data_IF_778101409185
#
_entry.id   IF_778101409185
#
_cell.length_a   1.000
_cell.length_b   1.000
_cell.length_c   1.000
_cell.angle_alpha   90.00
_cell.angle_beta   90.00
_cell.angle_gamma   90.00
#
_symmetry.space_group_name_H-M   'P 1'
#
loop_
_entity.id
_entity.type
_entity.pdbx_description
1 polymer ?
#
# COMPACT_ATOMS: atom_id res chain seq x y z
N UNK A 1 -23.14 -44.21 -31.49
CA UNK A 1 -22.40 -42.81 -31.93
C UNK A 1 -22.92 -41.89 -31.03
N UNK A 2 -22.50 -41.29 -29.88
CA UNK A 2 -22.48 -40.23 -29.27
C UNK A 2 -21.79 -40.38 -28.15
N UNK A 3 -20.69 -41.22 -28.45
CA UNK A 3 -20.41 -41.26 -26.68
C UNK A 3 -18.53 -40.67 -27.44
N UNK A 4 -18.33 -40.26 -28.61
CA UNK A 4 -17.13 -39.73 -29.47
C UNK A 4 -16.87 -38.44 -29.30
N UNK A 5 -17.90 -37.49 -29.32
CA UNK A 5 -18.06 -36.54 -29.89
C UNK A 5 -17.63 -35.71 -28.48
N UNK A 6 -18.18 -35.91 -27.41
CA UNK A 6 -17.69 -35.49 -25.79
C UNK A 6 -16.41 -35.42 -25.67
N UNK A 7 -15.45 -36.54 -26.03
CA UNK A 7 -13.78 -36.35 -25.59
C UNK A 7 -13.14 -35.57 -26.32
N UNK A 8 -13.62 -35.04 -27.89
CA UNK A 8 -12.48 -34.12 -28.56
C UNK A 8 -12.90 -32.85 -28.22
N UNK A 9 -13.94 -32.39 -27.82
CA UNK A 9 -14.22 -31.43 -27.06
C UNK A 9 -13.29 -30.71 -25.95
N UNK A 10 -13.44 -31.71 -24.94
CA UNK A 10 -12.50 -31.64 -23.68
C UNK A 10 -11.02 -31.72 -23.88
N UNK A 11 -10.77 -32.44 -24.87
CA UNK A 11 -8.85 -32.48 -25.10
C UNK A 11 -8.38 -31.47 -25.62
N UNK A 12 -9.60 -30.66 -26.67
CA UNK A 12 -9.56 -29.12 -26.60
C UNK A 12 -9.19 -27.94 -25.66
N UNK A 13 -10.33 -28.20 -24.81
CA UNK A 13 -10.05 -27.68 -23.86
C UNK A 13 -9.13 -27.53 -23.08
N UNK A 14 -8.44 -28.86 -22.45
CA UNK A 14 -7.45 -29.09 -21.79
C UNK A 14 -5.91 -28.55 -22.39
N UNK A 15 -6.07 -28.50 -23.40
CA UNK A 15 -4.72 -28.17 -24.66
C UNK A 15 -4.50 -26.28 -24.56
N UNK A 16 -5.92 -26.03 -24.21
CA UNK A 16 -5.62 -24.27 -24.35
C UNK A 16 -5.84 -23.95 -23.12
N UNK A 17 -6.32 -24.38 -21.94
CA UNK A 17 -5.83 -24.39 -20.78
C UNK A 17 -4.54 -24.66 -20.33
N UNK A 18 -4.10 -25.76 -20.65
CA UNK A 18 -2.51 -26.12 -20.73
C UNK A 18 -1.48 -24.75 -21.25
N UNK A 19 -1.88 -24.82 -22.53
CA UNK A 19 -1.66 -23.64 -23.07
C UNK A 19 -1.31 -22.34 -22.64
N UNK A 20 -2.53 -22.11 -22.02
CA UNK A 20 -2.63 -20.97 -20.79
C UNK A 20 -1.97 -20.95 -19.45
N UNK A 21 -2.04 -21.80 -19.02
CA UNK A 21 -1.25 -22.38 -17.95
C UNK A 21 -0.04 -21.80 -17.99
N UNK A 22 0.89 -22.62 -19.33
CA UNK A 22 2.31 -22.72 -19.72
C UNK A 22 2.30 -21.60 -19.89
N UNK A 23 1.73 -20.30 -20.88
CA UNK A 23 2.49 -19.31 -20.63
C UNK A 23 2.08 -18.15 -20.08
N UNK A 24 1.17 -18.45 -19.02
CA UNK A 24 0.99 -18.06 -17.56
C UNK A 24 2.01 -18.33 -16.73
N UNK A 25 2.44 -19.72 -16.47
CA UNK A 25 3.64 -20.30 -16.18
C UNK A 25 5.17 -19.56 -16.49
N UNK A 26 4.56 -19.25 -17.69
CA UNK A 26 6.05 -18.39 -18.11
C UNK A 26 6.20 -17.17 -17.40
N UNK A 27 5.27 -16.38 -16.81
CA UNK A 27 4.69 -15.64 -16.46
C UNK A 27 4.73 -15.40 -15.03
N UNK A 28 4.65 -16.39 -14.25
CA UNK A 28 4.15 -16.87 -12.92
C UNK A 28 4.81 -18.49 -12.74
N UNK A 29 5.92 -18.35 -12.87
CA UNK A 29 6.71 -19.48 -11.98
C UNK A 29 6.73 -18.79 -10.57
N UNK A 30 5.65 -19.52 -9.59
CA UNK A 30 5.87 -19.02 -8.12
C UNK A 30 7.60 -20.14 -8.26
N UNK A 31 8.58 -18.84 -7.84
CA UNK A 31 9.90 -19.54 -7.43
C UNK A 31 9.46 -20.15 -5.91
N UNK A 32 9.61 -21.48 -5.94
CA UNK A 32 9.24 -22.33 -5.01
C UNK A 32 10.48 -21.17 -4.31
N UNK A 33 10.06 -20.76 -3.29
CA UNK A 33 11.12 -20.01 -2.41
C UNK A 33 11.44 -20.76 -1.35
N UNK A 34 12.77 -21.79 -2.04
CA UNK A 34 13.47 -23.05 -1.45
C UNK A 34 14.28 -21.71 -0.27
N UNK A 35 14.24 -22.24 0.70
CA UNK A 35 15.09 -21.90 1.87
C UNK A 35 15.90 -21.47 1.48
N UNK A 36 17.15 -21.98 0.64
CA UNK A 36 18.17 -21.38 -0.43
C UNK A 36 17.93 -20.13 -0.62
N UNK A 37 16.98 -19.39 -1.03
CA UNK A 37 17.11 -18.01 -1.45
C UNK A 37 17.04 -17.27 -0.68
N UNK A 38 16.91 -17.37 0.51
CA UNK A 38 17.03 -16.71 1.60
C UNK A 38 18.49 -15.83 1.96
N UNK A 39 19.56 -16.98 1.55
CA UNK A 39 20.81 -16.44 1.58
C UNK A 39 21.67 -15.93 0.91
N UNK A 40 21.60 -15.12 -0.64
CA UNK A 40 21.85 -14.63 -1.44
C UNK A 40 21.35 -13.32 -1.71
N UNK A 41 20.33 -12.64 -0.76
CA UNK A 41 20.28 -11.02 -0.90
C UNK A 41 22.10 -10.93 -0.41
N UNK A 42 22.53 -9.93 -1.48
CA UNK A 42 23.25 -8.72 -0.78
C UNK A 42 22.42 -7.75 -0.01
N UNK A 43 23.35 -7.56 1.15
CA UNK A 43 22.73 -6.97 2.26
C UNK A 43 22.00 -5.39 1.97
N UNK A 44 20.67 -5.60 1.23
CA UNK A 44 21.24 -4.26 1.03
C UNK A 44 20.70 -3.26 2.15
N UNK A 45 21.44 -2.01 2.04
CA UNK A 45 21.11 -1.13 3.36
C UNK A 45 19.36 -0.92 3.49
N UNK A 46 19.39 -0.96 4.69
CA UNK A 46 17.78 -1.26 4.67
C UNK A 46 16.85 0.66 4.76
N UNK A 47 15.93 0.13 3.47
CA UNK A 47 15.48 1.62 3.58
C UNK A 47 13.72 1.39 3.58
N UNK A 48 13.22 2.33 5.09
CA UNK A 48 11.78 2.66 5.20
C UNK A 48 11.72 3.89 4.63
N UNK A 49 10.12 4.45 4.70
CA UNK A 49 9.79 5.25 4.22
C UNK A 49 8.07 5.29 5.26
N UNK A 50 7.58 6.95 5.22
CA UNK A 50 6.92 7.39 5.79
C UNK A 50 6.06 8.32 4.78
N UNK A 51 4.97 7.85 4.35
CA UNK A 51 4.28 8.16 3.04
C UNK A 51 2.83 9.11 3.50
N UNK A 52 2.59 10.05 4.14
CA UNK A 52 1.56 10.85 3.99
C UNK A 52 0.88 11.78 3.10
N UNK A 53 -0.36 11.78 2.86
CA UNK A 53 -1.08 12.20 2.24
C UNK A 53 -1.90 13.55 3.13
N UNK A 54 -1.25 14.96 2.86
CA UNK A 54 -1.15 16.37 3.09
C UNK A 54 -2.59 16.77 3.10
N UNK A 55 -3.83 16.54 3.53
CA UNK A 55 -4.94 16.70 3.67
C UNK A 55 -5.52 17.29 4.58
N UNK A 56 -4.33 17.77 5.49
CA UNK A 56 -4.97 18.52 6.83
C UNK A 56 -3.54 17.84 7.66
N UNK A 57 -3.80 18.71 8.95
CA UNK A 57 -2.66 18.57 9.98
C UNK A 57 -2.73 17.06 10.67
N UNK A 58 -1.25 16.60 10.98
CA UNK A 58 -1.71 15.33 11.26
C UNK A 58 -2.32 15.25 12.90
N UNK A 59 -2.22 14.04 13.27
CA UNK A 59 -3.16 13.33 14.31
C UNK A 59 -2.01 12.26 14.53
N UNK A 60 -2.82 12.04 16.13
CA UNK A 60 -1.79 11.29 16.97
C UNK A 60 -1.37 9.81 16.06
N UNK A 61 -2.52 8.82 15.40
CA UNK A 61 -2.42 7.93 14.69
C UNK A 61 -1.28 7.91 13.28
N UNK A 62 -1.01 9.62 13.01
CA UNK A 62 0.01 9.28 12.21
C UNK A 62 1.01 9.41 12.64
N UNK A 63 0.86 10.20 13.57
CA UNK A 63 2.81 10.13 14.83
C UNK A 63 2.74 8.82 14.96
N UNK A 64 1.76 7.67 15.35
CA UNK A 64 2.33 6.69 15.66
C UNK A 64 2.77 6.00 14.38
N UNK A 65 2.36 6.50 13.63
CA UNK A 65 2.86 5.38 12.05
C UNK A 65 4.07 5.80 11.82
N UNK A 66 4.43 7.39 12.12
CA UNK A 66 5.78 7.95 11.81
C UNK A 66 6.61 7.50 12.83
N UNK A 67 6.72 7.30 13.47
CA UNK A 67 7.28 7.06 14.38
C UNK A 67 8.09 5.62 14.45
N UNK A 68 6.95 4.31 14.68
CA UNK A 68 6.81 3.09 14.48
C UNK A 68 7.93 2.98 13.07
N UNK A 69 7.07 3.80 11.71
CA UNK A 69 8.53 3.09 10.39
C UNK A 69 9.16 3.86 10.98
N UNK A 70 9.72 4.86 11.34
CA UNK A 70 11.28 5.22 11.84
C UNK A 70 11.56 4.28 12.74
N UNK A 71 10.98 4.49 13.56
CA UNK A 71 11.81 3.05 14.72
C UNK A 71 12.33 1.90 14.06
N UNK A 72 11.83 1.15 13.34
CA UNK A 72 12.02 -0.12 12.65
C UNK A 72 13.31 0.47 11.67
N UNK A 73 13.13 0.85 10.87
CA UNK A 73 14.29 1.10 9.95
C UNK A 73 15.44 1.88 10.81
N UNK A 74 15.80 2.90 11.72
CA UNK A 74 16.33 3.03 12.44
C UNK A 74 17.35 2.20 13.32
N UNK A 75 16.67 1.15 13.73
CA UNK A 75 16.90 0.15 14.37
C UNK A 75 17.72 -0.73 13.86
N UNK A 76 17.81 -0.71 12.17
CA UNK A 76 18.72 -1.52 11.23
C UNK A 76 19.82 -0.80 11.03
N UNK A 77 19.72 0.05 11.44
CA UNK A 77 20.72 1.78 11.01
C UNK A 77 20.49 2.25 9.64
N UNK A 78 18.85 1.62 9.33
CA UNK A 78 18.91 2.01 7.81
C UNK A 78 18.49 3.88 7.58
N UNK A 79 18.18 3.88 6.27
CA UNK A 79 17.45 5.87 5.84
C UNK A 79 15.88 5.59 5.74
N UNK A 80 15.41 6.75 6.18
CA UNK A 80 13.99 7.01 6.39
C UNK A 80 13.60 8.11 5.60
N UNK A 81 12.72 7.55 4.91
CA UNK A 81 12.33 8.42 3.72
C UNK A 81 10.84 9.53 3.70
N UNK A 82 10.71 10.73 3.82
CA UNK A 82 9.66 11.38 4.01
C UNK A 82 9.62 11.46 2.16
N UNK A 83 8.03 11.02 1.94
CA UNK A 83 7.21 10.95 0.91
C UNK A 83 6.37 11.49 0.72
N UNK A 84 5.60 12.38 0.00
CA UNK A 84 4.25 13.43 0.20
C UNK A 84 3.67 12.92 -0.93
N UNK A 85 2.61 12.40 -0.45
CA UNK A 85 1.40 11.45 -1.15
C UNK A 85 0.05 12.49 -1.56
N UNK A 86 0.59 13.36 -2.69
CA UNK A 86 -0.06 14.62 -3.01
C UNK A 86 -1.28 14.91 -3.90
N UNK A 87 -1.57 13.12 -4.70
CA UNK A 87 -2.25 12.77 -5.66
C UNK A 87 -3.40 13.93 -5.82
N UNK A 88 -4.08 14.31 -4.76
CA UNK A 88 -5.50 14.66 -5.07
C UNK A 88 -5.31 16.47 -4.52
N UNK A 89 -5.20 16.95 -5.65
CA UNK A 89 -4.81 18.41 -5.35
C UNK A 89 -6.24 19.35 -4.49
N UNK A 90 -7.01 18.88 -4.99
CA UNK A 90 -8.19 19.26 -4.30
C UNK A 90 -8.13 19.00 -2.47
N UNK A 91 -7.58 18.11 -2.33
CA UNK A 91 -7.26 17.68 -0.59
C UNK A 91 -6.47 18.40 -0.40
N UNK A 92 -5.14 17.96 -0.91
CA UNK A 92 -3.95 18.17 -0.33
C UNK A 92 -3.40 19.65 -0.59
N UNK A 93 -1.98 19.87 -0.06
CA UNK A 93 -1.99 21.21 -0.24
C UNK A 93 -0.64 21.44 0.73
N UNK A 94 0.60 22.35 -0.03
CA UNK A 94 1.91 22.40 0.17
C UNK A 94 1.48 22.54 1.68
N UNK A 95 0.92 23.46 2.30
CA UNK A 95 0.60 24.24 3.84
C UNK A 95 0.70 23.06 4.62
N UNK A 96 -0.03 22.00 4.52
CA UNK A 96 -0.32 20.86 5.63
C UNK A 96 1.27 19.95 5.32
N UNK A 97 1.62 20.27 4.12
CA UNK A 97 3.13 19.40 3.81
C UNK A 97 4.64 19.75 4.56
N UNK A 98 4.34 21.37 4.56
CA UNK A 98 5.08 22.00 5.36
C UNK A 98 5.16 22.18 7.24
N UNK A 99 3.72 22.20 7.21
CA UNK A 99 3.10 21.86 8.73
C UNK A 99 3.50 20.08 9.21
N UNK A 100 3.06 19.34 8.33
CA UNK A 100 3.45 17.84 8.57
C UNK A 100 5.68 17.83 9.08
N UNK A 101 6.13 18.21 8.43
CA UNK A 101 7.56 18.70 8.40
C UNK A 101 7.89 19.24 9.52
N UNK A 102 7.26 20.49 10.28
CA UNK A 102 7.53 21.20 10.78
C UNK A 102 7.21 20.10 12.50
N UNK A 103 6.25 19.32 12.48
CA UNK A 103 5.42 19.02 13.39
C UNK A 103 6.65 17.47 13.54
N UNK A 104 6.95 16.59 12.81
CA UNK A 104 7.81 15.92 12.83
C UNK A 104 9.35 16.11 13.56
N UNK A 105 9.70 17.54 12.78
CA UNK A 105 11.03 17.64 13.10
C UNK A 105 10.75 17.89 15.08
N UNK A 106 9.58 18.48 15.06
CA UNK A 106 9.15 18.92 16.90
C UNK A 106 9.37 17.82 17.42
N UNK A 107 8.82 16.68 16.95
CA UNK A 107 9.10 15.03 17.61
C UNK A 107 10.39 14.52 17.46
N UNK A 108 11.14 15.18 16.89
CA UNK A 108 12.55 14.62 16.69
C UNK A 108 12.72 13.49 15.75
N UNK A 109 11.77 13.37 14.40
CA UNK A 109 11.68 12.85 13.42
C UNK A 109 12.48 13.09 12.42
N UNK A 110 13.47 13.31 12.27
CA UNK A 110 14.20 13.97 10.86
C UNK A 110 14.32 12.41 9.76
N UNK A 111 14.48 13.05 8.31
CA UNK A 111 14.21 12.22 7.88
C UNK A 111 15.35 12.05 6.53
N UNK A 112 16.21 11.07 6.04
CA UNK A 112 17.35 11.12 5.50
C UNK A 112 17.39 11.85 3.98
N UNK A 113 15.99 10.93 3.48
CA UNK A 113 15.75 11.60 2.12
C UNK A 113 14.06 12.02 1.96
N UNK A 114 13.95 13.07 0.95
CA UNK A 114 12.97 13.19 0.44
C UNK A 114 12.42 14.88 1.38
N UNK A 115 10.93 14.81 1.49
CA UNK A 115 10.52 16.17 2.04
C UNK A 115 10.12 16.68 0.60
N UNK A 116 9.54 18.34 1.05
CA UNK A 116 8.81 19.30 0.33
C UNK A 116 10.27 19.96 -0.24
N UNK A 117 11.57 19.84 0.51
CA UNK A 117 13.03 20.00 -0.05
C UNK A 117 13.90 19.07 -1.49
N UNK A 118 13.08 18.18 -1.66
CA UNK A 118 13.29 17.00 -2.15
C UNK A 118 14.75 16.34 -1.75
N UNK A 119 15.34 16.46 -0.73
CA UNK A 119 16.57 16.07 -0.58
C UNK A 119 16.57 14.33 -0.85
N UNK A 120 18.00 13.96 -1.61
CA UNK A 120 18.15 12.86 -1.72
C UNK A 120 18.14 12.71 -3.91
N UNK A 121 18.90 11.55 -3.85
CA UNK A 121 19.23 11.09 -5.43
C UNK A 121 17.78 10.42 -6.20
N UNK A 122 16.48 10.41 -5.48
CA UNK A 122 15.39 9.66 -6.21
C UNK A 122 14.11 10.45 -5.86
N UNK A 123 13.97 11.51 -6.16
CA UNK A 123 13.26 12.90 -6.29
C UNK A 123 12.43 12.30 -7.33
N UNK A 124 12.08 13.65 -8.20
CA UNK A 124 11.22 14.18 -6.74
C UNK A 124 10.32 13.45 -5.75
N UNK A 125 9.94 14.15 -4.62
CA UNK A 125 9.42 13.20 -3.48
C UNK A 125 7.99 13.33 -3.37
N UNK A 126 7.35 14.53 -3.98
CA UNK A 126 5.97 14.70 -3.93
C UNK A 126 5.60 14.24 -5.24
N UNK A 127 4.24 13.07 -4.89
CA UNK A 127 3.69 12.44 -6.02
C UNK A 127 3.20 13.27 -7.29
N UNK A 128 2.81 14.16 -6.92
CA UNK A 128 2.12 15.34 -7.86
C UNK A 128 3.02 15.68 -9.11
N UNK A 129 4.43 15.62 -8.88
CA UNK A 129 5.46 16.04 -10.05
C UNK A 129 6.00 14.70 -10.43
N UNK A 130 5.18 13.49 -10.37
CA UNK A 130 5.48 11.95 -11.29
C UNK A 130 4.89 11.89 -12.04
N UNK A 131 3.83 12.49 -12.82
CA UNK A 131 3.16 12.11 -13.53
C UNK A 131 3.32 11.64 -14.39
N UNK A 132 4.51 11.66 -15.09
CA UNK A 132 5.25 11.27 -16.56
C UNK A 132 5.51 9.72 -16.08
N UNK A 133 6.59 9.38 -14.66
CA UNK A 133 7.04 8.11 -14.47
C UNK A 133 5.35 6.96 -14.14
N UNK A 134 4.14 7.62 -13.93
CA UNK A 134 3.05 7.06 -13.49
C UNK A 134 2.54 6.58 -14.94
N UNK A 135 2.70 7.46 -15.84
CA UNK A 135 2.59 7.21 -17.34
C UNK A 135 3.16 6.39 -17.98
N UNK A 136 4.66 6.30 -17.57
CA UNK A 136 5.10 5.08 -18.54
C UNK A 136 4.96 3.75 -17.33
N UNK A 137 4.88 3.78 -16.43
CA UNK A 137 4.51 2.63 -15.71
C UNK A 137 3.08 1.99 -15.63
N UNK A 138 1.81 2.55 -16.22
CA UNK A 138 1.28 2.39 -17.03
C UNK A 138 0.97 2.04 -17.89
N UNK A 139 1.89 2.62 -18.94
CA UNK A 139 2.23 2.13 -20.88
C UNK A 139 2.93 0.45 -20.46
N UNK A 140 3.63 0.35 -19.81
CA UNK A 140 4.42 -0.84 -19.16
C UNK A 140 2.83 -1.85 -19.14
N UNK A 141 2.24 -1.87 -18.38
CA UNK A 141 0.75 -2.13 -18.01
C UNK A 141 -0.10 -2.22 -18.91
N UNK A 142 -0.38 -1.52 -19.72
CA UNK A 142 -1.24 -1.67 -20.80
C UNK A 142 -0.64 -2.77 -22.06
N UNK A 143 0.80 -2.73 -22.10
CA UNK A 143 1.57 -3.72 -23.18
C UNK A 143 1.15 -4.98 -22.68
N UNK A 144 0.83 -5.57 -21.60
CA UNK A 144 0.28 -6.72 -21.00
C UNK A 144 -0.72 -7.18 -21.56
N UNK A 145 -1.94 -6.16 -21.87
CA UNK A 145 -3.16 -6.29 -22.09
C UNK A 145 -4.19 -6.72 -20.86
N UNK A 146 -3.70 -6.49 -19.53
CA UNK A 146 -4.35 -6.73 -18.74
C UNK A 146 -5.32 -5.53 -18.34
N UNK A 147 -4.65 -4.75 -19.27
CA UNK A 147 -5.73 -3.04 -18.39
C UNK A 147 -6.90 -3.12 -19.37
N UNK A 148 -8.10 -2.21 -18.65
CA UNK A 148 -9.25 -2.23 -19.48
C UNK A 148 -9.86 -0.55 -19.00
N UNK A 149 -10.98 0.50 -20.02
CA UNK A 149 -11.13 1.34 -19.55
C UNK A 149 -13.08 0.72 -18.82
N UNK A 150 -12.78 1.48 -17.61
CA UNK A 150 -14.45 1.29 -16.32
C UNK A 150 -15.10 2.91 -16.44
N UNK A 151 -16.02 2.59 -17.19
CA UNK A 151 -17.17 3.96 -16.74
C UNK A 151 -18.01 3.61 -15.79
N UNK A 152 -18.16 2.72 -15.15
CA UNK A 152 -18.82 2.85 -14.09
C UNK A 152 -18.94 3.74 -12.50
N UNK A 153 -19.79 4.20 -12.10
CA UNK A 153 -19.70 5.19 -11.43
C UNK A 153 -19.57 4.59 -10.11
N UNK A 154 -19.51 5.29 -9.13
CA UNK A 154 -19.36 4.77 -7.89
C UNK A 154 -20.84 3.97 -7.09
N UNK A 155 -21.75 4.71 -7.85
CA UNK A 155 -23.43 4.07 -7.17
C UNK A 155 -23.56 2.71 -8.38
N UNK A 156 -22.87 2.33 -9.66
CA UNK A 156 -23.20 1.33 -10.08
C UNK A 156 -22.49 0.12 -9.87
N UNK A 157 -21.43 0.44 -9.22
CA UNK A 157 -20.42 -0.56 -8.30
C UNK A 157 -20.58 -1.15 -7.56
N UNK A 158 -21.77 0.01 -6.51
CA UNK A 158 -22.43 -0.51 -5.33
C UNK A 158 -23.50 -1.10 -5.29
N UNK A 159 -24.14 -0.54 -6.30
CA UNK A 159 -25.53 -1.43 -7.03
C UNK A 159 -25.48 -3.03 -7.35
N UNK A 160 -24.23 -3.48 -7.66
CA UNK A 160 -23.91 -4.66 -7.87
C UNK A 160 -23.59 -5.70 -6.82
N UNK A 161 -22.92 -5.22 -5.78
CA UNK A 161 -22.73 -6.29 -4.56
C UNK A 161 -23.79 -6.68 -3.82
N UNK A 162 -23.54 -7.86 -3.25
CA UNK A 162 -24.20 -8.57 -2.84
C UNK A 162 -24.08 -8.12 -1.08
N UNK A 163 -25.18 -7.63 -0.18
CA UNK A 163 -24.72 -7.42 1.13
C UNK A 163 -23.96 -7.96 2.34
N UNK A 164 -23.21 -9.24 2.14
CA UNK A 164 -22.52 -10.04 2.19
C UNK A 164 -20.83 -9.54 3.18
N UNK A 165 -20.58 -8.52 2.35
CA UNK A 165 -19.18 -8.08 3.22
C UNK A 165 -19.43 -7.44 4.56
N UNK A 166 -18.63 -8.37 5.51
CA UNK A 166 -18.40 -7.71 6.89
C UNK A 166 -17.94 -6.28 7.20
N UNK A 167 -17.25 -5.96 6.64
CA UNK A 167 -15.90 -4.73 6.55
C UNK A 167 -16.05 -3.89 5.49
N UNK A 168 -17.41 -3.67 4.56
CA UNK A 168 -17.94 -2.48 4.17
C UNK A 168 -17.21 -2.18 3.11
N UNK A 169 -16.13 -2.89 2.82
CA UNK A 169 -15.33 -3.30 1.44
C UNK A 169 -15.98 -3.15 0.04
N UNK A 170 -15.60 -2.17 -0.99
CA UNK A 170 -16.25 -2.82 -2.29
C UNK A 170 -15.25 -3.13 -3.41
N UNK A 171 -15.56 -4.85 -3.17
CA UNK A 171 -15.14 -5.20 -4.07
C UNK A 171 -15.68 -5.43 -5.93
N UNK A 172 -14.70 -4.66 -6.81
CA UNK A 172 -15.36 -4.72 -8.01
C UNK A 172 -15.52 -5.85 -9.15
N UNK A 173 -16.57 -6.38 -9.08
CA UNK A 173 -17.24 -7.71 -10.34
C UNK A 173 -16.42 -7.93 -11.81
N UNK A 174 -16.22 -7.23 -11.88
CA UNK A 174 -15.83 -6.66 -13.44
C UNK A 174 -16.81 -6.55 -14.43
N UNK A 175 -17.66 -5.34 -14.17
CA UNK A 175 -18.77 -5.08 -14.87
C UNK A 175 -18.62 -4.54 -16.73
N UNK A 176 -17.11 -3.77 -16.29
CA UNK A 176 -16.82 -3.53 -18.00
C UNK A 176 -15.14 -4.35 -18.67
N UNK A 177 -15.39 -5.54 -17.35
CA UNK A 177 -13.87 -6.16 -18.17
C UNK A 177 -14.50 -7.30 -19.54
N UNK A 178 -13.38 -7.13 -19.93
CA UNK A 178 -13.64 -7.72 -21.79
C UNK A 178 -13.55 -9.10 -21.59
N UNK A 179 -14.55 -9.68 -22.28
CA UNK A 179 -14.43 -11.29 -22.28
C UNK A 179 -13.30 -12.21 -22.70
N UNK A 180 -12.36 -11.45 -23.65
CA UNK A 180 -11.16 -11.90 -23.43
C UNK A 180 -9.96 -11.71 -23.65
N UNK A 181 -9.63 -10.97 -21.99
CA UNK A 181 -8.52 -10.23 -21.80
C UNK A 181 -7.39 -11.44 -20.99
N UNK A 182 -6.24 -11.56 -21.19
CA UNK A 182 -5.41 -10.23 -21.88
C UNK A 182 -6.02 -9.79 -22.83
N UNK A 183 -6.21 -8.63 -23.76
CA UNK A 183 -6.43 -8.35 -25.05
C UNK A 183 -5.42 -7.42 -25.72
N UNK A 184 -4.99 -7.72 -26.92
CA UNK A 184 -4.23 -7.06 -27.79
C UNK A 184 -5.05 -5.35 -28.11
N UNK A 185 -6.11 -5.75 -27.88
CA UNK A 185 -6.73 -4.27 -28.22
C UNK A 185 -6.69 -3.30 -26.90
N UNK A 186 -6.39 -3.16 -25.95
CA UNK A 186 -6.31 -2.78 -24.78
C UNK A 186 -5.33 -1.51 -25.04
N UNK A 187 -4.25 -1.95 -26.17
CA UNK A 187 -3.53 -0.17 -26.40
C UNK A 187 -4.37 0.64 -27.13
N UNK A 188 -5.87 0.83 -27.34
CA UNK A 188 -6.70 1.37 -27.84
C UNK A 188 -7.48 1.82 -26.89
N UNK A 189 -7.09 2.36 -25.95
CA UNK A 189 -7.97 3.09 -24.70
C UNK A 189 -8.35 4.74 -25.36
N UNK A 190 -8.75 4.92 -26.69
CA UNK A 190 -9.05 6.27 -26.62
C UNK A 190 -10.82 5.93 -26.80
N UNK A 191 -11.35 6.14 -25.53
CA UNK A 191 -12.53 6.33 -26.27
C UNK A 191 -13.02 8.07 -25.25
N UNK A 192 -13.87 8.38 -26.52
CA UNK A 192 -14.42 9.63 -26.38
C UNK A 192 -15.26 10.03 -25.17
N UNK A 193 -15.25 9.01 -24.27
CA UNK A 193 -15.86 9.08 -22.49
C UNK A 193 -14.75 9.16 -21.80
N UNK A 194 -14.70 10.16 -20.93
CA UNK A 194 -14.20 9.93 -19.45
C UNK A 194 -14.09 8.60 -19.14
N UNK A 195 -13.19 7.62 -18.88
CA UNK A 195 -12.71 6.47 -18.04
C UNK A 195 -11.90 6.10 -16.82
N UNK A 196 -12.12 5.35 -16.05
CA UNK A 196 -11.30 4.83 -15.07
C UNK A 196 -10.30 3.89 -15.89
N UNK A 197 -8.52 3.42 -15.64
CA UNK A 197 -8.17 2.21 -16.11
C UNK A 197 -7.83 1.47 -14.94
N UNK A 198 -8.52 0.29 -14.97
CA UNK A 198 -8.39 -0.76 -13.98
C UNK A 198 -7.01 -2.22 -14.70
N UNK A 199 -6.69 -2.85 -13.72
CA UNK A 199 -5.65 -3.63 -13.76
C UNK A 199 -7.39 -4.83 -13.63
N UNK A 200 -6.90 -5.66 -14.33
CA UNK A 200 -7.58 -7.33 -14.50
C UNK A 200 -6.96 -7.66 -13.18
N UNK A 201 -7.61 -8.57 -12.57
CA UNK A 201 -7.15 -9.40 -11.29
C UNK A 201 -7.48 -10.80 -11.93
N UNK A 202 -6.48 -11.83 -12.12
CA UNK A 202 -6.92 -13.51 -12.52
C UNK A 202 -7.52 -14.18 -10.77
N UNK A 203 -8.15 -14.99 -11.05
CA UNK A 203 -8.26 -15.88 -9.71
C UNK A 203 -7.43 -16.67 -9.04
N UNK A 204 -6.28 -16.06 -8.19
CA UNK A 204 -5.37 -16.38 -7.88
C UNK A 204 -5.15 -15.91 -6.28
N UNK A 205 -4.43 -16.79 -5.75
CA UNK A 205 -3.79 -16.84 -4.18
C UNK A 205 -2.46 -16.30 -4.78
N UNK A 206 -2.36 -15.30 -3.81
CA UNK A 206 -1.13 -14.41 -2.89
C UNK A 206 -0.83 -14.74 -1.65
N UNK A 207 0.55 -15.48 -1.63
CA UNK A 207 0.44 -15.50 -0.33
C UNK A 207 1.93 -15.21 0.18
N UNK A 208 1.95 -14.40 1.21
CA UNK A 208 3.28 -13.39 1.70
C UNK A 208 3.27 -14.14 3.07
N UNK A 209 4.44 -13.74 3.69
CA UNK A 209 4.87 -12.99 5.30
C UNK A 209 4.66 -11.24 5.39
N UNK A 210 3.50 -11.61 6.36
CA UNK A 210 3.84 -10.08 6.86
C UNK A 210 5.23 -9.89 8.28
N UNK A 211 5.83 -9.01 8.36
CA UNK A 211 7.06 -9.53 9.42
C UNK A 211 6.20 -9.67 10.69
N UNK A 212 5.06 -8.47 10.84
CA UNK A 212 4.29 -8.63 12.48
C UNK A 212 2.89 -9.62 12.49
N UNK A 213 2.55 -10.09 11.18
CA UNK A 213 1.09 -10.76 11.41
C UNK A 213 1.70 -11.69 10.88
N UNK A 214 2.72 -12.17 10.65
CA UNK A 214 2.93 -13.61 9.91
C UNK A 214 2.59 -14.04 8.61
N UNK A 215 1.94 -15.07 8.37
CA UNK A 215 1.82 -15.75 6.78
C UNK A 215 0.35 -15.11 6.66
N UNK A 216 0.10 -14.56 5.43
CA UNK A 216 -1.14 -13.90 4.67
C UNK A 216 -1.53 -15.15 3.60
N UNK A 217 -2.43 -15.35 3.02
CA UNK A 217 -2.93 -16.19 2.40
C UNK A 217 -4.14 -15.32 1.47
N UNK A 218 -4.07 -14.48 0.57
CA UNK A 218 -5.38 -13.39 -0.48
C UNK A 218 -5.62 -13.88 -1.44
N UNK A 219 -6.85 -14.54 -1.33
CA UNK A 219 -7.60 -14.16 -3.04
C UNK A 219 -7.69 -12.82 -3.67
N UNK A 220 -7.91 -12.75 -4.75
CA UNK A 220 -7.38 -11.57 -5.26
C UNK A 220 -8.49 -11.02 -5.79
N UNK A 221 -9.53 -11.98 -6.17
CA UNK A 221 -10.65 -11.92 -6.82
C UNK A 221 -11.63 -11.73 -5.45
N UNK A 222 -11.77 -12.26 -4.91
CA UNK A 222 -12.77 -12.08 -3.51
C UNK A 222 -12.49 -11.46 -2.65
N UNK A 223 -11.25 -10.70 -3.08
CA UNK A 223 -10.97 -10.09 -1.91
C UNK A 223 -10.52 -8.42 -2.23
N UNK A 224 -10.27 -8.47 -3.71
CA UNK A 224 -9.58 -7.03 -4.12
C UNK A 224 -10.27 -6.68 -5.42
N UNK A 225 -11.02 -7.92 -6.15
CA UNK A 225 -11.12 -7.29 -7.59
C UNK A 225 -10.56 -6.63 -8.30
N UNK A 226 -10.94 -6.39 -9.31
CA UNK A 226 -10.01 -5.21 -10.22
C UNK A 226 -9.98 -4.17 -9.95
N UNK A 227 -8.75 -4.05 -9.81
CA UNK A 227 -8.85 -2.39 -8.94
C UNK A 227 -8.58 -1.19 -9.98
N UNK A 228 -8.35 0.26 -9.82
CA UNK A 228 -8.12 1.16 -10.35
C UNK A 228 -6.49 1.33 -10.19
N UNK A 229 -6.02 1.44 -11.31
CA UNK A 229 -4.61 2.76 -11.86
C UNK A 229 -4.80 4.13 -11.90
N UNK A 230 -5.69 4.19 -12.46
CA UNK A 230 -6.01 5.84 -12.90
C UNK A 230 -7.44 6.25 -12.97
N UNK A 231 -7.75 7.21 -12.41
CA UNK A 231 -9.31 7.63 -11.95
C UNK A 231 -9.47 8.04 -13.14
N UNK A 232 -10.85 8.55 -13.22
CA UNK A 232 -11.55 9.14 -14.27
C UNK A 232 -11.55 10.33 -14.29
N UNK A 233 -11.28 11.35 -13.59
CA UNK A 233 -10.79 12.67 -13.35
C UNK A 233 -8.98 12.67 -13.97
N UNK A 234 -8.50 11.73 -14.51
CA UNK A 234 -7.37 11.54 -14.60
C UNK A 234 -6.19 11.67 -13.45
N UNK A 235 -6.95 11.47 -12.26
CA UNK A 235 -5.80 11.35 -10.96
C UNK A 235 -5.65 9.90 -10.89
N UNK A 236 -4.01 9.80 -10.49
CA UNK A 236 -3.54 8.83 -10.03
C UNK A 236 -4.18 7.57 -9.54
N UNK A 237 -3.91 6.58 -9.73
CA UNK A 237 -4.67 5.63 -8.18
C UNK A 237 -3.47 5.06 -7.30
N UNK A 238 -3.96 5.11 -5.79
CA UNK A 238 -2.92 4.88 -4.38
C UNK A 238 -2.08 3.40 -5.12
N UNK A 239 -2.62 2.40 -5.41
CA UNK A 239 -2.24 0.96 -6.17
C UNK A 239 -1.05 1.37 -6.91
N UNK A 240 -0.69 1.97 -8.28
CA UNK A 240 -0.28 1.93 -8.87
C UNK A 240 0.87 3.06 -8.42
N UNK A 241 0.49 4.47 -7.97
CA UNK A 241 1.58 4.95 -7.40
C UNK A 241 2.65 4.70 -5.89
N UNK A 242 1.88 3.94 -5.19
CA UNK A 242 2.74 3.89 -4.22
C UNK A 242 4.13 2.39 -4.40
N UNK A 243 3.68 1.57 -5.28
CA UNK A 243 4.21 0.68 -5.98
C UNK A 243 5.21 0.88 -7.02
N UNK A 244 5.13 2.01 -8.00
CA UNK A 244 6.35 2.70 -8.36
C UNK A 244 7.54 3.40 -7.64
N UNK A 245 6.61 4.08 -6.83
CA UNK A 245 7.72 4.99 -5.58
C UNK A 245 8.46 4.38 -4.80
N UNK A 246 7.60 3.09 -4.41
CA UNK A 246 8.54 2.79 -3.13
C UNK A 246 9.79 1.38 -3.98
N UNK A 247 9.43 1.08 -5.15
CA UNK A 247 10.21 0.26 -6.11
C UNK A 247 11.66 1.32 -6.11
N UNK A 248 11.17 2.94 -7.16
CA UNK A 248 12.23 3.63 -7.70
C UNK A 248 13.33 4.24 -6.70
N UNK A 249 12.73 4.41 -5.55
CA UNK A 249 12.97 5.40 -4.25
C UNK A 249 14.03 4.08 -3.93
N UNK A 250 13.54 2.48 -3.84
CA UNK A 250 14.74 2.00 -3.15
C UNK A 250 14.76 1.48 -1.63
N UNK A 251 12.65 0.94 -2.07
CA UNK A 251 12.37 0.98 -0.62
C UNK A 251 12.47 -0.28 -0.26
N UNK A 252 12.92 -0.70 0.80
CA UNK A 252 13.40 -2.16 1.51
C UNK A 252 12.53 -2.23 2.39
N UNK A 253 11.18 -1.99 3.08
CA UNK A 253 10.67 -2.09 3.78
C UNK A 253 9.45 -0.93 4.29
N UNK A 254 8.20 -1.79 4.22
CA UNK A 254 6.94 -0.90 4.39
C UNK A 254 6.36 -1.20 5.85
N UNK A 255 5.90 -0.19 6.69
CA UNK A 255 5.70 0.37 7.99
C UNK A 255 4.74 0.56 7.72
N UNK A 256 3.35 0.04 8.52
CA UNK A 256 2.01 1.19 7.49
C UNK A 256 0.63 0.48 8.69
N UNK A 257 -0.67 1.19 8.94
CA UNK A 257 -1.63 0.56 9.69
C UNK A 257 -2.42 -0.90 8.71
N UNK A 258 -2.59 -1.49 9.32
CA UNK A 258 -3.12 -3.12 9.26
C UNK A 258 -4.37 -2.83 8.69
N UNK A 259 -4.81 -1.82 8.21
CA UNK A 259 -6.15 -1.74 7.42
C UNK A 259 -5.61 -1.81 5.71
N UNK A 260 -4.32 -1.42 5.79
CA UNK A 260 -3.61 -1.66 4.43
C UNK A 260 -2.94 -3.45 4.03
N UNK A 261 -3.57 -4.17 5.06
CA UNK A 261 -2.88 -5.47 5.20
C UNK A 261 -3.24 -6.33 3.50
N UNK A 262 -4.75 -6.03 3.19
CA UNK A 262 -5.05 -6.34 1.89
C UNK A 262 -4.28 -6.16 1.00
N UNK A 263 -4.44 -4.54 1.16
CA UNK A 263 -3.68 -4.10 0.04
C UNK A 263 -1.74 -4.50 -0.40
N UNK A 264 -1.29 -5.50 0.44
CA UNK A 264 -0.24 -5.63 0.39
C UNK A 264 -0.56 -6.68 -1.04
N UNK A 265 -1.38 -7.55 -1.00
CA UNK A 265 -1.63 -8.77 -2.00
C UNK A 265 -2.03 -8.18 -3.28
N UNK A 266 -2.59 -6.67 -3.44
CA UNK A 266 -2.30 -6.08 -4.70
C UNK A 266 -0.84 -5.64 -5.32
N UNK A 267 -0.59 -4.97 -4.46
CA UNK A 267 0.49 -4.16 -4.51
C UNK A 267 1.62 -5.13 -4.94
N UNK A 268 1.45 -6.60 -4.23
CA UNK A 268 2.74 -7.52 -4.73
C UNK A 268 2.22 -7.96 -6.24
N UNK A 269 1.17 -8.49 -6.63
CA UNK A 269 0.96 -8.31 -7.48
C UNK A 269 1.04 -7.41 -8.74
N UNK A 270 1.09 -6.05 -8.40
CA UNK A 270 1.43 -5.47 -9.25
C UNK A 270 3.19 -5.46 -9.26
N UNK A 271 3.79 -5.61 -8.44
CA UNK A 271 5.33 -5.55 -8.40
C UNK A 271 5.78 -7.03 -9.48
N UNK A 272 5.11 -7.96 -9.73
CA UNK A 272 5.12 -9.25 -9.95
C UNK A 272 4.91 -8.91 -11.51
N UNK A 273 4.16 -7.90 -11.66
CA UNK A 273 3.41 -8.00 -13.48
C UNK A 273 4.73 -6.73 -13.80
N UNK A 274 4.96 -5.58 -13.13
CA UNK A 274 5.90 -4.73 -13.69
C UNK A 274 7.36 -5.71 -13.18
N UNK A 275 7.65 -6.50 -13.12
CA UNK A 275 8.87 -6.93 -13.02
C UNK A 275 10.13 -6.38 -11.94
N UNK A 276 9.33 -5.65 -10.92
CA UNK A 276 9.62 -4.59 -9.77
C UNK A 276 9.94 -5.54 -8.82
N UNK A 277 11.05 -4.69 -7.77
CA UNK A 277 11.36 -5.74 -6.50
C UNK A 277 10.58 -5.30 -5.33
N UNK A 278 9.59 -6.15 -4.82
CA UNK A 278 8.55 -5.58 -3.34
C UNK A 278 9.55 -5.62 -2.42
N UNK A 279 8.99 -4.41 -1.76
CA UNK A 279 9.60 -4.24 -0.20
C UNK A 279 9.31 -5.71 0.40
N UNK A 280 9.65 -5.72 1.90
CA UNK A 280 9.29 -6.35 3.74
C UNK A 280 8.18 -5.25 3.54
N UNK A 281 6.73 -6.29 4.10
CA UNK A 281 5.76 -5.14 4.92
C UNK A 281 5.73 -5.87 6.14
N UNK A 282 5.44 -5.05 6.82
CA UNK A 282 5.13 -4.92 8.41
C UNK A 282 4.08 -4.12 8.68
N UNK A 283 2.91 -4.50 8.79
CA UNK A 283 1.84 -3.86 9.35
C UNK A 283 1.56 -3.46 10.92
N UNK A 284 1.26 -2.64 11.55
CA UNK A 284 0.89 -2.44 12.70
C UNK A 284 -0.63 -1.93 13.07
N UNK A 285 -0.72 -2.46 14.56
CA UNK A 285 -2.65 -2.39 14.81
C UNK A 285 -3.12 -1.11 14.51
N UNK A 286 -4.26 -0.68 14.38
CA UNK A 286 -4.60 0.41 14.51
C UNK A 286 -4.99 1.22 16.26
N UNK A 287 -4.65 2.55 16.15
CA UNK A 287 -5.28 3.31 17.40
C UNK A 287 -6.88 3.44 17.07
N UNK A 288 -7.28 2.62 18.50
CA UNK A 288 -9.23 2.82 18.15
C UNK A 288 -9.48 4.07 19.01
N UNK A 289 -10.57 5.03 18.81
CA UNK A 289 -11.56 5.35 20.01
C UNK A 289 -11.78 4.17 20.64
N UNK A 290 -12.62 4.93 22.26
CA UNK A 290 -13.49 4.28 22.93
C UNK A 290 -14.70 3.26 22.12
N UNK A 291 -15.23 3.96 21.03
CA UNK A 291 -16.10 2.62 20.10
C UNK A 291 -15.61 2.17 19.29
N UNK A 292 -14.71 1.70 19.64
CA UNK A 292 -13.93 0.24 18.15
C UNK A 292 -13.46 1.23 17.18
N UNK A 293 -13.71 2.63 16.81
CA UNK A 293 -13.49 2.89 15.48
C UNK A 293 -11.89 3.37 15.50
N UNK A 294 -11.63 3.59 13.81
CA UNK A 294 -10.21 3.95 13.89
C UNK A 294 -10.07 5.57 14.24
N UNK A 295 -9.20 6.07 14.81
CA UNK A 295 -8.53 7.01 14.68
C UNK A 295 -8.37 7.96 13.27
N UNK A 296 -9.02 9.24 13.61
CA UNK A 296 -9.05 10.03 12.20
C UNK A 296 -9.27 11.35 12.28
N UNK A 297 -9.30 12.11 11.58
CA UNK A 297 -8.87 13.57 11.54
C UNK A 297 -10.45 14.49 12.24
N UNK A 298 -11.52 13.69 12.61
CA UNK A 298 -12.69 14.01 13.51
C UNK A 298 -12.57 14.16 14.63
N UNK A 299 -11.23 13.35 14.72
CA UNK A 299 -10.89 13.18 16.80
C UNK A 299 -9.84 14.12 16.55
N UNK A 300 -10.76 15.86 16.79
CA UNK A 300 -9.82 16.89 16.54
C UNK A 300 -9.07 17.48 18.10
N UNK A 301 -9.45 16.61 19.18
CA UNK A 301 -8.15 16.86 20.87
C UNK A 301 -6.94 15.99 20.11
N UNK A 302 -7.03 15.10 19.31
CA UNK A 302 -5.72 14.60 18.75
C UNK A 302 -5.14 15.33 17.45
N UNK A 303 -5.51 16.15 17.33
CA UNK A 303 -4.96 17.09 16.38
C UNK A 303 -3.14 17.59 16.72
N UNK A 304 -1.83 17.41 16.00
CA UNK A 304 -0.88 18.31 16.67
C UNK A 304 -0.96 19.10 17.04
N UNK A 305 -1.92 20.42 15.98
CA UNK A 305 -2.04 21.63 16.58
C UNK A 305 -2.33 21.57 18.41
N UNK A 306 -3.22 21.07 18.91
CA UNK A 306 -3.65 20.45 20.50
C UNK A 306 -2.99 20.10 21.12
N UNK A 307 -2.63 19.11 20.71
CA UNK A 307 -0.78 18.43 21.34
C UNK A 307 0.28 18.88 21.99
N UNK A 308 0.82 19.48 20.37
CA UNK A 308 1.49 20.58 20.85
C UNK A 308 1.56 21.84 21.67
N UNK A 309 0.08 21.91 22.35
CA UNK A 309 -0.43 23.20 23.11
C UNK A 309 -0.70 22.00 24.16
N UNK A 310 -0.23 21.35 24.54
CA UNK A 310 -0.70 20.72 25.76
C UNK A 310 0.34 19.61 26.55
N UNK A 311 1.16 19.22 25.57
CA UNK A 311 2.45 18.51 25.87
C UNK A 311 3.53 18.55 24.97
N UNK A 312 5.09 18.40 25.78
CA UNK A 312 6.21 18.20 25.48
C UNK A 312 6.39 16.94 23.98
N UNK A 313 7.22 17.13 23.53
CA UNK A 313 7.79 16.09 22.44
C UNK A 313 7.87 14.15 22.84
N UNK A 314 8.55 14.59 24.24
CA UNK A 314 8.78 13.12 24.92
C UNK A 314 7.64 12.86 25.66
N UNK A 315 6.33 13.71 26.03
CA UNK A 315 5.46 13.22 26.82
C UNK A 315 4.47 12.24 25.44
N UNK A 316 4.58 12.83 23.91
CA UNK A 316 3.91 12.44 23.37
C UNK A 316 4.34 11.02 22.91
N UNK A 317 5.91 10.90 23.04
CA UNK A 317 6.87 10.01 22.17
C UNK A 317 6.49 8.64 23.52
N UNK A 318 6.30 8.94 24.40
CA UNK A 318 6.28 8.02 26.05
C UNK A 318 4.60 7.51 25.74
N UNK A 319 4.04 8.27 25.50
CA UNK A 319 2.48 7.53 25.04
C UNK A 319 2.47 7.11 24.20
N UNK A 320 3.38 7.24 23.12
CA UNK A 320 3.16 6.13 21.63
C UNK A 320 3.93 5.23 22.43
N UNK A 321 5.20 5.10 22.81
CA UNK A 321 5.97 3.92 23.10
C UNK A 321 4.84 2.70 24.34
N UNK A 322 4.19 3.50 25.37
CA UNK A 322 3.19 2.25 26.03
C UNK A 322 2.09 1.81 24.90
N UNK A 323 1.33 2.84 24.08
CA UNK A 323 0.76 1.89 23.00
C UNK A 323 1.49 1.05 22.54
N UNK A 324 2.44 1.11 21.81
CA UNK A 324 3.11 -0.12 21.12
C UNK A 324 3.63 -0.84 22.07
N UNK A 325 3.12 -0.82 23.67
CA UNK A 325 3.81 -2.49 24.27
C UNK A 325 5.21 -1.90 25.01
N UNK A 326 6.00 -0.51 24.55
CA UNK A 326 7.11 -1.03 24.69
C UNK A 326 7.82 -0.69 26.41
N UNK A 327 6.85 0.14 27.18
CA UNK A 327 6.91 0.79 28.33
C UNK A 327 5.77 0.21 28.78
N UNK A 328 5.44 -0.24 30.55
CA UNK A 328 3.89 -0.19 31.21
C UNK A 328 3.55 0.69 31.31
N UNK A 329 3.98 1.63 31.34
CA UNK A 329 3.41 2.93 31.31
C UNK A 329 3.52 4.14 30.69
N UNK A 330 2.75 5.35 30.27
CA UNK A 330 3.46 6.40 29.50
C UNK A 330 4.54 7.25 30.65
N UNK A 331 5.56 6.99 29.71
CA UNK A 331 6.99 7.39 30.44
C UNK A 331 7.32 8.65 29.55
N UNK A 332 7.88 10.26 30.18
CA UNK A 332 8.22 11.08 28.57
C UNK A 332 9.73 10.61 28.32
N UNK A 333 9.71 10.40 27.25
CA UNK A 333 11.15 10.10 26.75
C UNK A 333 11.50 10.65 25.10
N UNK A 334 12.60 10.60 25.02
CA UNK A 334 12.81 10.91 23.43
C UNK A 334 12.92 9.67 22.36
N UNK A 335 13.36 10.40 21.38
CA UNK A 335 12.65 8.79 19.81
C UNK A 335 14.04 8.08 20.07
N UNK A 336 15.69 8.29 20.42
CA UNK A 336 16.65 7.93 20.49
C UNK A 336 16.57 6.96 21.71
N UNK A 337 15.86 7.47 23.32
CA UNK A 337 15.62 6.68 23.93
C UNK A 337 14.80 5.15 23.62
N UNK A 338 13.97 5.77 23.05
CA UNK A 338 12.41 4.60 22.58
C UNK A 338 13.63 3.93 21.68
N UNK A 339 14.26 3.95 20.52
CA UNK A 339 14.83 3.48 19.87
C UNK A 339 15.67 2.00 20.40
N UNK A 340 16.47 2.68 21.47
CA UNK A 340 17.18 1.58 22.13
C UNK A 340 16.25 0.51 22.60
N UNK A 341 15.04 0.75 23.41
CA UNK A 341 14.55 -0.09 23.93
C UNK A 341 13.35 -1.23 22.96
N UNK A 342 13.22 0.01 21.85
CA UNK A 342 12.57 -0.73 20.87
C UNK A 342 12.09 -2.04 20.27
N UNK A 343 11.69 -2.95 20.23
CA UNK A 343 11.20 -4.38 19.34
C UNK A 343 9.90 -4.27 19.44
N UNK A 344 9.64 -5.58 17.87
CA UNK A 344 8.37 -5.15 17.22
C UNK A 344 7.43 -6.93 18.13
N UNK A 345 8.84 -7.60 18.80
CA UNK A 345 7.67 -8.57 19.60
C UNK A 345 6.87 -8.19 20.70
N UNK A 346 7.15 -6.83 21.19
CA UNK A 346 6.70 -6.06 21.93
C UNK A 346 4.96 -5.32 21.85
N UNK A 347 5.01 -5.02 20.17
CA UNK A 347 3.68 -4.48 19.88
C UNK A 347 2.82 -5.29 19.71
N UNK A 348 1.54 -5.10 20.07
CA UNK A 348 0.36 -5.68 19.88
C UNK A 348 -0.15 -6.12 18.42
N UNK A 349 -0.64 -6.90 18.48
CA UNK A 349 -1.30 -7.75 17.26
C UNK A 349 -2.93 -6.96 16.86
N UNK A 350 -3.44 -6.81 17.84
CA UNK A 350 -4.86 -6.46 17.82
C UNK A 350 -5.06 -5.03 17.99
N UNK A 351 -5.81 -4.26 17.96
CA UNK A 351 -6.05 -2.79 17.85
C UNK A 351 -6.09 -2.38 19.15
N UNK A 352 -5.83 -0.73 19.17
CA UNK A 352 -5.37 -0.98 20.44
C UNK A 352 -6.43 0.28 20.83
N UNK A 353 -7.08 0.90 21.72
CA UNK A 353 -8.03 1.21 22.51
C UNK A 353 -7.38 2.59 23.37
N UNK A 354 -7.41 3.56 22.89
CA UNK A 354 -6.77 4.30 23.67
C UNK A 354 -7.99 5.51 23.64
N UNK A 355 -7.46 6.23 25.75
CA UNK A 355 -8.67 6.47 26.62
C UNK A 355 -8.55 8.35 26.42
#
# INVERSE_FOLDING_TARGET
>A
MKFLFFSRFYRGFQHIFYYLCNQMEVFYKPKEISRNHIQARTKREAKGRFAPSPSGRMHFGNVYAALLSWLSVKKKGGLWVLRIEDLDPQRCKLEYALQLEDDLRWLGLDWDEGGTENRGCYGPYLQSQRSEIYEEYLDRLNKTGLTYPCTCTRADIMATQAPHESDGRIVYKGTCRPANIPSKEAERITSSTPAAIRLYVPDMQIDFIDSHYGVQSVNLVTHCGDFVLRRKDGAWAYQLAVVVDDALMGITEVVRGRDLLLSASQQLYLYNILSLQAPEFIHFPLLCNKAGQRLSKRDKSLDMGVLRSQYTPEQIIGEIAYYAGQTDRPEPMNTEELLKIFTWEKVPTNDITIN
#
